data_IF_540306575696
#
_entry.id   IF_540306575696
#
_cell.length_a   1.000
_cell.length_b   1.000
_cell.length_c   1.000
_cell.angle_alpha   90.00
_cell.angle_beta   90.00
_cell.angle_gamma   90.00
#
_symmetry.space_group_name_H-M   'P 1'
#
loop_
_entity.id
_entity.type
_entity.pdbx_description
1 polymer ?
#
# COMPACT_ATOMS: atom_id res chain seq x y z
N UNK A 1 -10.84 46.51 26.47
CA UNK A 1 -10.39 46.23 25.05
C UNK A 1 -9.35 45.34 24.64
N UNK A 2 -9.59 43.88 25.40
CA UNK A 2 -8.98 43.41 25.66
C UNK A 2 -9.00 42.05 24.94
N UNK A 3 -10.51 41.40 24.63
CA UNK A 3 -11.33 40.02 24.66
C UNK A 3 -11.42 40.31 22.51
N UNK A 4 -11.28 41.53 21.71
CA UNK A 4 -11.07 41.05 20.61
C UNK A 4 -9.89 41.20 20.11
N UNK A 5 -8.37 41.16 20.24
CA UNK A 5 -7.30 40.89 19.78
C UNK A 5 -7.45 38.79 20.14
N UNK A 6 -7.70 38.25 20.86
CA UNK A 6 -7.64 36.98 21.31
C UNK A 6 -8.31 36.60 20.28
N UNK A 7 -9.72 36.58 19.66
CA UNK A 7 -10.75 36.27 18.55
C UNK A 7 -9.86 36.65 17.43
N UNK A 8 -9.71 37.84 16.90
CA UNK A 8 -9.06 38.12 15.47
C UNK A 8 -7.59 36.80 15.68
N UNK A 9 -7.21 36.50 16.26
CA UNK A 9 -6.28 35.65 16.16
C UNK A 9 -6.29 34.29 16.13
N UNK A 10 -7.05 33.44 16.77
CA UNK A 10 -7.84 32.57 16.39
C UNK A 10 -8.62 32.00 14.88
N UNK A 11 -9.19 32.96 14.46
CA UNK A 11 -9.54 32.97 12.86
C UNK A 11 -8.81 32.52 12.11
N UNK A 12 -7.64 33.45 12.30
CA UNK A 12 -6.26 33.42 11.47
C UNK A 12 -5.65 31.78 11.39
N UNK A 13 -5.94 31.37 12.29
CA UNK A 13 -5.09 29.68 12.57
C UNK A 13 -5.90 28.75 11.60
N UNK A 14 -6.95 29.15 11.28
CA UNK A 14 -8.13 28.18 10.54
C UNK A 14 -7.82 28.31 9.44
N UNK A 15 -7.60 29.56 8.92
CA UNK A 15 -7.29 28.93 7.64
C UNK A 15 -6.25 29.00 6.61
N UNK A 16 -5.20 29.21 7.74
CA UNK A 16 -3.61 28.56 7.37
C UNK A 16 -3.35 27.12 7.37
N UNK A 17 -3.88 26.46 8.65
CA UNK A 17 -4.35 25.01 8.80
C UNK A 17 -5.12 24.35 6.87
N UNK A 18 -5.93 24.84 6.77
CA UNK A 18 -6.66 24.29 6.29
C UNK A 18 -6.30 23.91 4.34
N UNK A 19 -5.35 25.00 4.30
CA UNK A 19 -4.35 24.71 3.10
C UNK A 19 -3.62 23.55 2.71
N UNK A 20 -2.68 23.45 3.72
CA UNK A 20 -1.58 21.96 4.13
C UNK A 20 -2.41 20.81 3.83
N UNK A 21 -3.39 20.52 3.97
CA UNK A 21 -4.01 19.62 3.88
C UNK A 21 -4.38 19.03 2.19
N UNK A 22 -4.65 20.01 1.76
CA UNK A 22 -5.08 20.03 0.03
C UNK A 22 -3.60 20.30 -1.13
N UNK A 23 -2.48 19.89 -0.01
CA UNK A 23 -0.98 19.68 -0.54
C UNK A 23 -0.15 18.67 -0.42
N UNK A 24 -1.26 17.77 0.07
CA UNK A 24 -0.48 15.86 0.44
C UNK A 24 -0.68 15.73 -0.72
N UNK A 25 0.63 14.92 -1.19
CA UNK A 25 0.38 14.24 -2.84
C UNK A 25 -0.19 12.97 -3.14
N UNK A 26 -1.39 12.71 -3.39
CA UNK A 26 -2.07 11.77 -2.94
C UNK A 26 -1.21 10.38 -3.51
N UNK A 27 -1.27 9.18 -1.78
CA UNK A 27 -0.41 8.14 -1.92
C UNK A 27 -1.00 7.56 -2.93
N UNK A 28 -0.57 6.99 -4.07
CA UNK A 28 -1.07 5.95 -5.06
C UNK A 28 -0.30 4.67 -5.07
N UNK A 29 -1.58 3.76 -4.33
CA UNK A 29 -0.99 2.47 -4.21
C UNK A 29 -1.58 1.58 -5.05
N UNK A 30 -0.69 0.92 -6.59
CA UNK A 30 -1.77 0.25 -7.02
C UNK A 30 -1.44 -1.81 -6.95
N UNK A 31 -2.21 -1.91 -6.73
CA UNK A 31 -2.53 -3.80 -6.65
C UNK A 31 -2.46 -4.19 -8.03
N UNK A 32 -1.57 -5.04 -8.07
CA UNK A 32 -1.05 -5.49 -9.25
C UNK A 32 -1.40 -7.12 -8.95
N UNK A 33 -2.32 -7.29 -9.66
CA UNK A 33 -2.39 -9.10 -9.85
C UNK A 33 -1.61 -9.74 -10.61
N UNK A 34 -0.56 -10.62 -9.32
CA UNK A 34 0.45 -11.23 -10.64
C UNK A 34 0.43 -12.86 -10.98
N UNK A 35 -0.33 -13.18 -12.24
CA UNK A 35 -0.57 -14.67 -12.26
C UNK A 35 0.98 -15.63 -12.57
N UNK A 36 1.01 -16.25 -11.71
CA UNK A 36 1.92 -17.40 -11.65
C UNK A 36 1.34 -18.38 -12.46
N UNK A 37 2.30 -18.60 -13.25
CA UNK A 37 1.70 -20.31 -14.25
C UNK A 37 3.08 -20.68 -14.30
N UNK A 38 2.99 -22.15 -13.68
CA UNK A 38 3.77 -23.28 -13.17
C UNK A 38 3.48 -24.37 -13.66
N UNK A 39 4.71 -25.53 -14.35
CA UNK A 39 4.20 -26.30 -15.11
C UNK A 39 4.49 -27.45 -13.67
N UNK A 40 3.95 -28.63 -13.37
CA UNK A 40 4.11 -29.39 -12.58
C UNK A 40 3.55 -30.64 -13.13
N UNK A 41 4.22 -32.07 -11.75
CA UNK A 41 4.25 -33.01 -12.49
C UNK A 41 2.88 -33.72 -12.79
N UNK A 42 1.96 -32.77 -11.84
CA UNK A 42 0.57 -32.98 -12.31
C UNK A 42 -0.35 -32.33 -13.14
N UNK A 43 0.47 -31.60 -13.98
CA UNK A 43 0.18 -30.80 -14.60
C UNK A 43 0.04 -29.34 -14.38
N UNK A 44 -0.48 -28.24 -15.60
CA UNK A 44 -0.34 -26.94 -15.75
C UNK A 44 -0.33 -26.49 -14.01
N UNK A 45 -0.21 -25.32 -13.49
CA UNK A 45 -0.86 -24.85 -12.15
C UNK A 45 -1.30 -23.39 -12.61
N UNK A 46 -2.08 -22.46 -11.98
CA UNK A 46 -2.17 -21.18 -11.93
C UNK A 46 -2.46 -20.91 -10.85
N UNK A 47 -1.96 -19.37 -10.31
CA UNK A 47 -2.15 -18.98 -8.97
C UNK A 47 -2.25 -17.10 -8.99
N UNK A 48 -2.75 -16.69 -8.67
CA UNK A 48 -2.95 -14.92 -8.37
C UNK A 48 -2.37 -14.76 -7.04
N UNK A 49 -1.49 -13.92 -6.92
CA UNK A 49 -0.86 -13.37 -5.52
C UNK A 49 -1.34 -11.86 -6.07
N UNK A 50 -2.23 -11.24 -5.42
CA UNK A 50 -2.15 -9.79 -5.13
C UNK A 50 -1.08 -9.28 -4.31
N UNK A 51 -0.36 -8.13 -5.20
CA UNK A 51 0.74 -7.69 -4.53
C UNK A 51 0.40 -5.80 -4.33
N UNK A 52 0.21 -5.43 -3.20
CA UNK A 52 0.94 -3.82 -3.43
C UNK A 52 2.33 -3.62 -3.71
N UNK A 53 2.23 -2.82 -4.25
CA UNK A 53 3.32 -2.05 -4.96
C UNK A 53 3.68 -0.58 -4.17
N UNK A 54 4.22 0.29 -3.47
CA UNK A 54 4.72 1.64 -2.91
C UNK A 54 5.89 1.74 -3.35
N UNK A 55 6.18 3.18 -4.44
CA UNK A 55 7.11 3.83 -4.47
C UNK A 55 7.44 4.69 -4.04
N UNK A 56 8.59 5.06 -3.29
CA UNK A 56 9.35 6.66 -2.30
C UNK A 56 10.47 6.81 -3.33
N UNK A 57 10.59 7.71 -3.79
CA UNK A 57 11.60 8.43 -4.53
C UNK A 57 13.08 9.07 -3.77
N UNK A 58 13.76 8.51 -4.07
CA UNK A 58 15.20 8.42 -3.17
C UNK A 58 16.33 8.93 -3.82
N UNK A 59 16.49 10.26 -4.18
CA UNK A 59 17.63 10.77 -5.15
C UNK A 59 17.76 10.33 -6.37
N UNK A 60 18.10 9.91 -6.67
CA UNK A 60 18.01 9.42 -8.34
C UNK A 60 17.50 8.25 -9.11
N UNK A 61 16.90 7.16 -7.88
CA UNK A 61 16.33 6.36 -8.11
C UNK A 61 14.79 6.43 -6.85
N UNK A 62 14.54 4.75 -6.96
CA UNK A 62 13.34 4.64 -5.84
C UNK A 62 13.15 3.94 -5.11
N UNK A 63 13.18 3.93 -4.34
CA UNK A 63 12.83 2.22 -2.79
C UNK A 63 11.25 2.29 -2.96
N UNK A 64 11.29 0.45 -3.31
CA UNK A 64 10.13 0.27 -4.28
C UNK A 64 9.65 -0.79 -2.14
N UNK A 65 8.23 -0.74 -1.99
CA UNK A 65 8.10 -1.57 -0.71
C UNK A 65 6.86 -2.56 -1.50
N UNK A 66 7.50 -3.64 -1.42
CA UNK A 66 6.39 -4.49 -1.67
C UNK A 66 5.39 -5.35 -0.90
N UNK A 67 4.16 -5.66 -0.74
CA UNK A 67 3.39 -6.43 0.22
C UNK A 67 2.56 -7.27 0.05
N UNK A 68 2.86 -8.58 -0.06
CA UNK A 68 1.94 -9.92 -0.45
C UNK A 68 0.89 -10.03 0.50
N UNK A 69 -0.51 -9.97 -0.40
CA UNK A 69 -1.50 -10.17 0.60
C UNK A 69 -2.45 -11.02 0.88
N UNK A 70 -1.73 -12.16 -0.22
CA UNK A 70 -2.26 -13.52 -0.02
C UNK A 70 -1.22 -14.42 -0.91
N UNK A 71 -1.14 -15.52 0.35
CA UNK A 71 -0.14 -16.84 -0.31
C UNK A 71 -0.20 -17.44 -1.29
N UNK A 72 0.30 -17.75 -2.31
CA UNK A 72 -0.58 -18.98 -3.20
C UNK A 72 -0.02 -20.20 -3.32
N UNK A 73 0.53 -20.52 -1.96
CA UNK A 73 1.22 -22.01 -1.74
C UNK A 73 -0.05 -22.47 -1.37
N UNK A 74 -0.55 -23.78 -2.54
CA UNK A 74 -1.17 -24.92 -1.94
C UNK A 74 -0.64 -26.04 -2.68
N UNK A 75 0.11 -26.23 -1.36
CA UNK A 75 0.74 -27.93 -1.55
C UNK A 75 -0.52 -29.09 -1.88
N UNK A 76 0.16 -29.25 -3.56
CA UNK A 76 -0.86 -30.45 -3.94
C UNK A 76 -0.96 -31.54 -3.40
N UNK A 77 -0.44 -31.61 -2.56
CA UNK A 77 -0.32 -33.61 -2.09
C UNK A 77 -1.05 -33.03 -0.57
N UNK A 78 -1.93 -33.60 -0.09
CA UNK A 78 -2.56 -34.22 0.69
C UNK A 78 -1.51 -35.03 1.69
N UNK A 79 -0.56 -34.23 2.69
CA UNK A 79 0.58 -35.38 3.47
C UNK A 79 -0.70 -36.16 4.31
N UNK A 80 -0.54 -37.59 3.90
CA UNK A 80 -0.99 -38.45 4.76
C UNK A 80 -0.43 -38.66 5.75
N UNK A 81 -1.43 -38.75 7.53
CA UNK A 81 -0.74 -38.94 8.71
C UNK A 81 0.68 -39.95 8.82
N UNK A 82 1.33 -39.08 8.88
CA UNK A 82 2.83 -39.93 9.28
C UNK A 82 2.49 -41.20 10.15
N UNK A 83 4.03 -42.27 9.70
CA UNK A 83 3.82 -43.54 10.54
C UNK A 83 3.27 -43.73 11.67
#
# INVERSE_FOLDING_TARGET
MSNQKRTALALTAVLAGSMVLMAAPAAHAEVVDVNYQCETPIGPKGAVSPIDIKSVRSGNGYKLTMSFQKGVSSSPVELGKGP
#
